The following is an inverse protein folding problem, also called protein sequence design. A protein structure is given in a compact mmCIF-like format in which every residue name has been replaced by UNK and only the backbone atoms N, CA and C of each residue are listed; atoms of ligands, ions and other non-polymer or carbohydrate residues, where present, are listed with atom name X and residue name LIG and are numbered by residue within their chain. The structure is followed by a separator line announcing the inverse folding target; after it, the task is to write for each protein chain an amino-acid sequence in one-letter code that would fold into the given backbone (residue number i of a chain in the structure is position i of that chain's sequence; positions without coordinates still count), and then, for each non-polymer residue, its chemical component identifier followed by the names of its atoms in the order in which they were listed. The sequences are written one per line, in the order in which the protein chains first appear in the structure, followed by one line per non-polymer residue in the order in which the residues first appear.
data_IF_120675649921
#
_entry.id   IF_120675649921
#
_cell.length_a   1.000
_cell.length_b   1.000
_cell.length_c   1.000
_cell.angle_alpha   90.00
_cell.angle_beta   90.00
_cell.angle_gamma   90.00
#
_symmetry.space_group_name_H-M   'P 1'
#
loop_
_entity.id
_entity.type
_entity.pdbx_description
1 polymer ?
#
# COMPACT_ATOMS: atom_id res chain seq x y z
N UNK A 1 -14.81 -6.74 7.73
CA UNK A 1 -14.30 -5.50 7.92
C UNK A 1 -14.31 -4.14 6.27
N UNK A 2 -14.11 -3.43 6.31
CA UNK A 2 -14.06 -2.64 5.05
C UNK A 2 -13.15 -1.71 4.61
N UNK A 3 -12.72 -1.97 3.45
CA UNK A 3 -11.07 -1.53 3.04
C UNK A 3 -10.97 -0.61 2.17
N UNK A 4 -10.12 0.57 1.99
CA UNK A 4 -9.91 1.60 1.05
C UNK A 4 -8.17 1.23 0.68
N UNK A 5 -8.60 1.17 -0.33
CA UNK A 5 -6.71 0.68 -1.06
C UNK A 5 -6.40 2.01 -2.37
N UNK A 6 -5.40 2.58 -1.56
CA UNK A 6 -4.80 3.62 -1.91
C UNK A 6 -3.85 3.67 -2.87
N UNK A 7 -3.25 4.13 -4.09
CA UNK A 7 -2.39 3.61 -4.87
C UNK A 7 -2.41 1.83 -5.34
N UNK A 8 -4.02 2.00 -6.16
CA UNK A 8 -4.60 0.44 -5.58
C UNK A 8 -3.45 -0.96 -6.84
N UNK A 9 -3.30 0.29 -8.03
CA UNK A 9 -2.18 -0.80 -9.11
C UNK A 9 -3.62 -1.34 -9.68
N UNK A 10 -3.39 -2.86 -9.85
CA UNK A 10 -3.59 -4.01 -10.44
C UNK A 10 -4.45 -4.91 -9.34
N UNK A 11 -4.76 -4.37 -8.18
CA UNK A 11 -5.34 -4.77 -6.75
C UNK A 11 -4.90 -5.87 -5.93
N UNK A 12 -3.22 -6.11 -6.44
CA UNK A 12 -2.92 -7.05 -5.43
C UNK A 12 -2.82 -6.77 -3.94
N UNK A 13 -2.87 -5.66 -3.26
CA UNK A 13 -3.47 -5.49 -1.80
C UNK A 13 -4.80 -6.21 -1.49
N UNK A 14 -5.54 -5.20 -2.28
CA UNK A 14 -7.12 -5.76 -2.10
C UNK A 14 -7.60 -7.28 -2.50
N UNK A 15 -6.72 -7.72 -3.21
CA UNK A 15 -7.33 -8.88 -3.60
C UNK A 15 -6.48 -9.97 -2.09
N UNK A 16 -5.74 -9.35 -1.82
CA UNK A 16 -4.90 -10.44 -0.25
C UNK A 16 -6.07 -9.94 0.85
N UNK A 17 -6.42 -8.80 1.08
CA UNK A 17 -7.26 -8.65 1.97
C UNK A 17 -8.80 -9.27 1.88
N UNK A 18 -9.10 -9.47 0.66
CA UNK A 18 -10.20 -10.02 -0.19
C UNK A 18 -10.25 -11.36 0.31
N UNK A 19 -9.44 -12.46 0.26
CA UNK A 19 -9.13 -13.76 0.74
C UNK A 19 -9.30 -13.81 1.97
N UNK A 20 -8.72 -13.34 2.74
CA UNK A 20 -8.81 -12.73 4.31
C UNK A 20 -10.30 -12.44 4.87
N UNK A 21 -11.55 -12.62 4.21
CA UNK A 21 -12.85 -11.64 4.10
C UNK A 21 -12.67 -10.44 4.67
N UNK A 22 -12.26 -9.57 3.89
CA UNK A 22 -12.35 -8.21 4.13
C UNK A 22 -12.89 -7.87 2.69
N UNK A 23 -13.81 -6.79 2.86
CA UNK A 23 -14.50 -5.78 1.83
C UNK A 23 -14.10 -4.87 1.11
N UNK A 24 -13.25 -4.49 -0.10
CA UNK A 24 -12.98 -3.38 -0.56
C UNK A 24 -14.57 -2.25 -0.94
N UNK A 25 -13.98 -1.20 -0.13
CA UNK A 25 -15.09 -0.07 -0.26
C UNK A 25 -15.15 0.94 -1.35
N UNK A 26 -13.47 0.76 -1.62
CA UNK A 26 -13.41 2.06 -2.23
C UNK A 26 -11.20 1.66 -2.85
N UNK A 27 -11.60 1.64 -3.90
CA UNK A 27 -9.94 2.04 -4.45
C UNK A 27 -9.56 3.22 -5.16
N UNK A 28 -8.27 3.53 -5.18
CA UNK A 28 -8.22 4.80 -5.93
C UNK A 28 -6.41 4.32 -6.44
N UNK A 29 -6.34 4.40 -7.94
CA UNK A 29 -5.22 4.98 -8.77
C UNK A 29 -5.04 6.05 -9.91
N UNK A 30 -4.13 6.59 -10.51
CA UNK A 30 -3.87 7.59 -11.32
C UNK A 30 -3.98 6.72 -12.63
N UNK A 31 -3.35 5.60 -12.29
CA UNK A 31 -3.54 5.02 -13.81
C UNK A 31 -4.41 3.65 -14.41
N UNK A 32 -5.33 4.30 -15.70
CA UNK A 32 -6.25 3.97 -16.73
C UNK A 32 -5.94 2.56 -16.76
N UNK A 33 -4.83 2.30 -17.27
CA UNK A 33 -4.57 0.47 -17.21
C UNK A 33 -4.70 -0.30 -15.55
N UNK A 34 -4.15 0.54 -14.33
CA UNK A 34 -4.38 -0.03 -13.29
C UNK A 34 -5.94 -0.54 -13.17
N UNK A 35 -6.73 0.79 -13.26
CA UNK A 35 -8.16 0.89 -13.12
C UNK A 35 -9.07 -0.13 -14.54
N UNK A 36 -8.44 -0.35 -14.96
CA UNK A 36 -9.08 -1.42 -16.74
C UNK A 36 -9.16 -2.73 -15.78
N UNK A 37 -7.61 -3.47 -15.03
CA UNK A 37 -7.41 -4.12 -14.38
C UNK A 37 -8.04 -4.52 -13.01
N UNK A 38 -7.67 -3.47 -12.60
CA UNK A 38 -8.76 -3.74 -10.90
C UNK A 38 -10.01 -3.88 -11.49
N UNK A 39 -11.14 -2.77 -12.08
CA UNK A 39 -12.25 -2.95 -12.03
C UNK A 39 -12.97 -4.51 -12.65
N UNK A 40 -11.93 -4.84 -13.59
CA UNK A 40 -12.01 -6.65 -13.74
C UNK A 40 -12.43 -7.43 -12.94
N UNK A 41 -11.24 -7.23 -11.74
CA UNK A 41 -11.41 -8.10 -10.83
C UNK A 41 -11.90 -7.89 -9.71
N UNK A 42 -12.44 -6.72 -9.46
CA UNK A 42 -13.24 -6.27 -8.57
C UNK A 42 -14.24 -5.45 -8.63
N UNK A 43 -15.61 -5.77 -9.88
CA UNK A 43 -16.75 -5.22 -10.10
C UNK A 43 -17.34 -4.10 -9.47
N UNK A 44 -17.48 -4.84 -7.95
CA UNK A 44 -18.19 -4.31 -6.89
C UNK A 44 -17.45 -2.74 -6.08
N UNK A 45 -15.97 -2.75 -6.42
CA UNK A 45 -15.76 -1.46 -6.00
C UNK A 45 -15.55 -0.26 -6.83
N UNK A 46 -16.22 0.72 -6.11
CA UNK A 46 -15.64 2.01 -6.80
C UNK A 46 -14.19 2.15 -7.14
N UNK A 47 -14.07 2.58 -7.96
CA UNK A 47 -12.49 2.74 -8.36
C UNK A 47 -12.04 4.16 -8.89
N UNK A 48 -11.58 4.96 -8.14
CA UNK A 48 -11.37 6.50 -8.76
C UNK A 48 -9.92 6.45 -9.63
N UNK A 49 -10.06 6.83 -10.52
CA UNK A 49 -8.72 6.74 -11.60
C UNK A 49 -8.67 8.51 -11.27
N UNK A 50 -7.69 8.80 -10.56
CA UNK A 50 -7.36 10.16 -10.74
C UNK A 50 -5.98 10.79 -9.84
N UNK A 51 -5.31 11.92 -9.76
CA UNK A 51 -4.87 12.21 -8.71
C UNK A 51 -5.28 12.34 -7.63
N UNK A 52 -4.37 11.65 -6.36
CA UNK A 52 -4.86 11.41 -5.25
C UNK A 52 -4.76 12.80 -4.19
N UNK A 53 -4.16 14.07 -5.04
CA UNK A 53 -3.53 15.24 -4.50
C UNK A 53 -5.27 16.01 -4.75
N UNK A 54 -6.27 15.62 -5.50
CA UNK A 54 -6.92 16.51 -6.10
C UNK A 54 -8.24 16.05 -5.59
N UNK A 55 -8.15 14.70 -4.84
CA UNK A 55 -9.63 14.18 -4.01
C UNK A 55 -9.80 14.65 -2.58
N UNK A 56 -10.88 15.24 -2.80
CA UNK A 56 -12.08 16.06 -1.56
C UNK A 56 -12.61 14.79 -0.90
N UNK A 57 -12.68 15.16 0.15
CA UNK A 57 -13.35 14.18 1.45
C UNK A 57 -14.80 13.75 1.42
N UNK A 58 -15.32 15.10 0.99
CA UNK A 58 -16.82 15.39 0.84
C UNK A 58 -17.28 14.47 -0.59
N UNK A 59 -16.05 14.18 -1.22
CA UNK A 59 -16.79 13.44 -2.58
C UNK A 59 -16.32 11.61 -2.12
N UNK A 60 -15.42 11.50 -1.51
CA UNK A 60 -15.26 9.88 -0.69
C UNK A 60 -16.64 9.74 -0.16
N UNK A 61 -17.18 10.71 1.13
CA UNK A 61 -18.03 10.19 1.87
C UNK A 61 -19.52 10.08 0.94
N UNK A 62 -19.71 10.96 -0.26
CA UNK A 62 -20.61 10.50 -1.25
C UNK A 62 -20.63 9.18 -1.83
N UNK A 63 -19.28 8.70 -2.14
CA UNK A 63 -19.26 7.10 -2.20
C UNK A 63 -19.19 5.90 -1.63
N UNK A 64 -18.80 5.99 -0.26
CA UNK A 64 -18.75 5.36 1.13
C UNK A 64 -20.40 5.41 1.31
N UNK A 65 -21.44 6.43 1.60
CA UNK A 65 -22.91 6.03 1.84
C UNK A 65 -23.01 5.87 3.75
N UNK A 66 -21.72 6.78 3.80
CA UNK A 66 -21.57 6.22 5.80
C UNK A 66 -21.13 4.64 6.35
N UNK A 67 -20.55 3.96 4.76
CA UNK A 67 -19.88 2.94 5.29
C UNK A 67 -19.11 2.98 6.41
N UNK A 68 -18.32 2.26 7.77
CA UNK A 68 -17.15 2.55 8.08
C UNK A 68 -15.97 2.27 7.55
N UNK A 69 -14.86 3.04 7.16
CA UNK A 69 -13.64 2.72 6.69
C UNK A 69 -12.69 1.77 8.20
N UNK A 70 -12.73 1.16 7.76
CA UNK A 70 -12.45 -0.37 9.04
C UNK A 70 -10.61 -0.08 8.55
N UNK A 71 -9.99 -0.24 7.54
CA UNK A 71 -8.15 -0.28 7.31
C UNK A 71 -8.56 0.57 6.25
N UNK A 72 -7.51 1.53 5.75
CA UNK A 72 -6.58 1.80 5.28
C UNK A 72 -5.28 1.23 4.43
N UNK A 73 -4.96 0.75 3.14
CA UNK A 73 -4.04 -0.16 2.78
C UNK A 73 -3.68 0.80 1.62
N UNK A 74 -2.11 0.12 0.87
CA UNK A 74 -1.76 0.85 -0.08
C UNK A 74 0.05 1.22 -0.13
N UNK A 75 0.25 1.51 -1.43
CA UNK A 75 1.89 1.71 -1.54
C UNK A 75 2.43 2.77 -2.46
N UNK A 76 1.81 3.72 -1.29
CA UNK A 76 2.54 5.41 -1.78
C UNK A 76 4.18 5.35 -2.32
N UNK A 77 4.21 5.82 -3.88
CA UNK A 77 5.85 6.29 -4.31
C UNK A 77 6.76 7.13 -3.60
N UNK A 78 7.59 6.67 -2.75
CA UNK A 78 8.54 7.28 -2.20
C UNK A 78 9.71 7.88 -3.08
N UNK A 79 9.93 7.88 -4.44
CA UNK A 79 10.51 8.47 -5.46
C UNK A 79 10.95 10.03 -4.77
N UNK A 80 10.02 10.90 -4.42
CA UNK A 80 10.63 12.02 -3.86
C UNK A 80 12.00 12.74 -2.37
N UNK A 81 11.53 10.88 -2.39
CA UNK A 81 13.00 10.76 -0.80
C UNK A 81 14.50 10.62 -1.46
N UNK A 82 14.43 10.43 -2.94
CA UNK A 82 15.75 10.07 -3.59
C UNK A 82 16.64 11.26 -3.58
N UNK A 83 17.71 10.93 -3.89
CA UNK A 83 19.24 11.73 -3.38
C UNK A 83 19.31 12.49 -4.56
N UNK A 84 18.63 12.55 -5.37
CA UNK A 84 18.49 13.58 -7.07
C UNK A 84 18.70 15.25 -6.29
N UNK A 85 18.54 15.45 -4.91
CA UNK A 85 18.48 17.25 -5.18
C UNK A 85 19.46 17.51 -3.40
N UNK A 86 21.03 16.71 -3.92
CA UNK A 86 22.35 17.56 -2.82
C UNK A 86 22.34 18.42 -2.48
N UNK A 87 21.52 19.71 -3.36
CA UNK A 87 21.32 20.94 -2.80
C UNK A 87 20.47 21.88 -2.28
N UNK A 88 19.45 21.04 -1.83
CA UNK A 88 17.97 21.77 -1.24
C UNK A 88 17.74 21.12 0.39
N UNK A 89 18.23 21.87 0.88
CA UNK A 89 17.65 21.56 2.74
C UNK A 89 16.21 21.02 3.27
N UNK A 90 15.54 20.55 1.86
CA UNK A 90 14.24 20.42 2.23
C UNK A 90 13.94 19.11 2.17
N UNK A 91 13.39 18.19 3.08
CA UNK A 91 12.59 16.67 2.66
C UNK A 91 11.26 17.55 2.66
N UNK A 92 10.84 18.51 2.67
CA UNK A 92 9.32 19.44 1.94
C UNK A 92 9.11 19.64 1.33
N UNK A 93 9.84 20.08 0.15
CA UNK A 93 9.91 20.44 -1.61
C UNK A 93 9.68 19.47 -2.33
N UNK A 94 9.84 18.52 -2.41
CA UNK A 94 9.56 17.58 -3.74
C UNK A 94 8.42 16.88 -3.70
N UNK A 95 7.29 16.98 -4.52
CA UNK A 95 6.32 17.01 -5.16
C UNK A 95 5.93 15.51 -4.86
N UNK A 96 6.63 14.64 -4.94
CA UNK A 96 6.62 13.44 -5.15
C UNK A 96 6.49 12.65 -3.46
N UNK A 97 7.15 13.85 -2.27
CA UNK A 97 6.91 13.24 -0.84
C UNK A 97 5.62 13.69 -0.72
N UNK A 98 4.76 14.66 -1.21
CA UNK A 98 3.28 14.95 -0.97
C UNK A 98 2.27 13.52 -1.30
N UNK A 99 2.84 12.79 -1.96
CA UNK A 99 1.68 11.39 -1.83
C UNK A 99 2.09 10.39 -0.95
N UNK A 100 2.91 10.77 0.29
CA UNK A 100 3.02 10.36 1.45
C UNK A 100 1.86 10.42 2.24
N UNK A 101 2.05 12.00 2.01
CA UNK A 101 1.32 13.08 3.39
C UNK A 101 -0.32 12.98 2.64
N UNK A 102 -0.54 12.56 1.42
CA UNK A 102 -1.87 12.35 1.32
C UNK A 102 -2.14 11.44 1.54
N UNK A 103 -1.67 9.75 1.65
CA UNK A 103 -2.13 8.55 2.18
C UNK A 103 -2.16 8.94 3.87
N UNK A 104 -1.56 9.71 4.75
CA UNK A 104 -1.79 10.11 5.87
C UNK A 104 -2.99 10.78 6.09
N UNK A 105 -3.17 12.20 5.10
CA UNK A 105 -4.74 12.93 5.29
C UNK A 105 -5.63 11.83 4.82
N UNK A 106 -5.60 10.33 4.76
CA UNK A 106 -6.51 9.57 4.12
C UNK A 106 -7.01 8.78 5.91
N UNK A 107 -5.81 8.83 6.14
CA UNK A 107 -5.98 8.10 7.89
C UNK A 107 -6.42 8.71 8.49
N UNK A 108 -5.95 10.29 8.70
CA UNK A 108 -6.39 11.18 9.41
C UNK A 108 -8.17 11.41 9.13
N UNK A 109 -8.61 11.52 7.80
CA UNK A 109 -10.24 11.93 7.64
C UNK A 109 -11.07 10.42 7.97
N UNK A 110 -10.44 9.39 8.02
CA UNK A 110 -11.47 8.39 8.33
C UNK A 110 -11.05 7.47 9.71
N UNK A 111 -9.44 7.65 10.53
CA UNK A 111 -9.05 7.24 11.24
C UNK A 111 -9.36 5.97 11.47
N UNK A 112 -8.79 5.02 10.62
CA UNK A 112 -9.58 3.48 11.16
C UNK A 112 -8.79 2.77 11.38
N UNK A 113 -9.21 1.15 12.24
CA UNK A 113 -8.29 1.03 13.07
C UNK A 113 -7.27 -0.03 13.55
N UNK A 114 -7.27 -0.13 11.89
CA UNK A 114 -5.34 -0.27 10.95
C UNK A 114 -5.24 0.41 10.12
N UNK A 115 -4.33 0.44 9.49
CA UNK A 115 -3.74 0.78 8.55
C UNK A 115 -1.78 -0.12 8.09
N UNK A 116 -2.09 -0.80 6.61
CA UNK A 116 -0.91 -1.17 5.93
C UNK A 116 -0.55 -0.81 4.93
N UNK A 117 0.46 -0.09 5.31
CA UNK A 117 1.44 0.62 4.13
C UNK A 117 2.84 -0.29 3.54
N UNK A 118 2.88 -0.46 2.18
CA UNK A 118 4.17 -0.97 1.49
C UNK A 118 4.14 -0.08 1.12
N UNK A 119 6.07 -0.39 0.87
CA UNK A 119 7.24 -0.13 0.32
C UNK A 119 8.11 -0.43 -0.16
N UNK A 120 9.13 0.00 -0.87
CA UNK A 120 10.64 -0.29 -1.23
C UNK A 120 11.24 -1.02 0.28
N UNK A 121 12.23 -1.80 0.06
CA UNK A 121 13.61 -2.59 0.98
C UNK A 121 14.34 -0.75 1.22
N UNK A 122 14.63 -0.45 -0.06
CA UNK A 122 15.71 0.86 -0.29
C UNK A 122 14.70 1.96 0.85
N UNK A 123 13.64 2.22 1.15
CA UNK A 123 13.42 3.30 1.89
C UNK A 123 13.99 3.23 3.52
N UNK A 124 14.32 2.29 4.15
CA UNK A 124 14.69 2.37 5.04
C UNK A 124 16.52 2.96 5.62
N UNK A 125 16.89 2.79 3.86
CA UNK A 125 17.88 3.73 4.09
C UNK A 125 17.97 4.71 3.39
N UNK A 126 17.44 5.63 3.07
CA UNK A 126 17.25 6.50 2.00
C UNK A 126 16.97 7.73 3.47
N UNK A 127 18.34 8.91 3.31
CA UNK A 127 18.65 9.53 4.01
C UNK A 127 19.08 9.45 5.14
N UNK A 128 20.05 8.41 5.32
CA UNK A 128 20.20 7.69 6.09
C UNK A 128 19.63 7.31 8.06
N UNK A 129 17.99 6.90 7.18
CA UNK A 129 16.89 6.34 7.93
C UNK A 129 16.10 7.47 8.27
N UNK A 130 16.17 9.08 7.95
CA UNK A 130 15.28 10.11 8.53
C UNK A 130 14.28 9.59 7.92
N UNK A 131 13.94 9.21 6.82
CA UNK A 131 12.43 9.16 5.83
C UNK A 131 11.81 8.00 6.78
N UNK A 132 12.28 6.40 7.27
CA UNK A 132 11.26 6.20 7.84
C UNK A 132 11.15 6.65 9.01
N UNK A 133 11.71 7.26 10.42
CA UNK A 133 11.09 7.95 11.04
C UNK A 133 10.40 8.88 10.72
N UNK A 134 9.69 9.66 10.03
CA UNK A 134 9.35 10.84 9.76
C UNK A 134 8.33 9.88 9.47
N UNK A 135 8.17 8.79 8.23
CA UNK A 135 6.44 8.07 8.02
C UNK A 135 6.03 7.93 9.50
N UNK A 136 7.26 7.11 10.40
CA UNK A 136 6.43 6.46 11.90
C UNK A 136 6.07 7.74 12.31
N UNK A 137 6.44 9.03 12.37
CA UNK A 137 6.27 10.36 12.96
C UNK A 137 4.61 10.96 12.68
N UNK A 138 4.40 10.89 11.28
CA UNK A 138 3.47 11.19 10.87
C UNK A 138 2.53 10.19 11.08
N UNK A 139 2.80 9.23 10.70
CA UNK A 139 1.60 7.94 10.84
C UNK A 139 0.97 7.56 12.58
N UNK A 140 1.99 8.06 13.48
CA UNK A 140 1.69 8.00 15.02
C UNK A 140 1.15 9.52 15.70
N UNK A 141 0.55 10.37 15.09
CA UNK A 141 0.22 11.56 15.53
C UNK A 141 -1.06 11.18 14.37
N UNK A 142 -1.46 10.89 13.23
CA UNK A 142 -2.61 11.05 12.42
C UNK A 142 -3.64 10.29 13.14
N UNK A 143 -5.13 11.53 13.25
CA UNK A 143 -6.52 11.08 13.68
C UNK A 143 -6.05 11.01 15.42
N UNK A 144 -6.58 9.86 15.78
CA UNK A 144 -6.34 9.58 17.12
C UNK A 144 -5.41 9.04 17.86
N UNK A 145 -4.43 8.71 16.99
CA UNK A 145 -2.71 8.23 16.95
C UNK A 145 -2.58 6.60 17.00
N UNK A 146 -1.45 6.17 16.68
CA UNK A 146 -1.28 5.08 16.14
C UNK A 146 -0.04 4.07 16.59
N UNK A 147 -0.43 2.85 17.01
CA UNK A 147 0.79 2.28 17.17
C UNK A 147 1.45 1.94 16.01
N UNK A 148 2.84 2.29 15.70
CA UNK A 148 3.56 2.21 14.28
C UNK A 148 4.77 1.41 14.32
N UNK A 149 4.91 0.33 13.61
CA UNK A 149 5.85 -1.05 13.47
C UNK A 149 5.68 -1.62 12.16
N UNK A 150 7.43 -1.51 11.70
CA UNK A 150 7.46 -1.77 10.33
C UNK A 150 8.28 -3.40 10.12
N UNK A 151 8.00 -3.81 9.17
CA UNK A 151 9.30 -5.43 8.67
C UNK A 151 9.58 -5.67 7.17
N UNK A 152 10.30 -6.08 7.22
CA UNK A 152 10.82 -6.37 5.90
C UNK A 152 10.15 -8.06 5.93
N UNK A 153 9.31 -8.22 4.47
CA UNK A 153 8.72 -9.36 4.49
C UNK A 153 9.15 -10.05 2.70
N UNK A 154 9.99 -11.06 3.01
CA UNK A 154 10.24 -11.66 1.68
C UNK A 154 9.05 -12.74 0.74
N UNK A 155 8.75 -12.14 -0.55
CA UNK A 155 7.54 -12.94 -0.95
C UNK A 155 7.91 -14.36 -0.67
N UNK A 156 9.03 -14.90 -0.90
CA UNK A 156 9.50 -16.37 -1.28
C UNK A 156 8.68 -17.11 -0.09
N UNK A 157 9.25 -16.49 1.50
CA UNK A 157 8.56 -17.26 2.86
C UNK A 157 7.18 -16.95 2.88
N UNK A 158 6.33 -16.65 1.71
CA UNK A 158 5.33 -17.20 1.91
C UNK A 158 4.55 -17.82 0.29
N UNK A 159 5.46 -18.27 -0.06
CA UNK A 159 5.09 -19.40 -0.85
C UNK A 159 4.89 -18.80 -2.65
N UNK A 160 5.63 -17.45 -2.82
CA UNK A 160 5.69 -17.01 -4.04
C UNK A 160 6.85 -16.80 -4.49
N UNK A 161 6.47 -17.52 -5.70
CA UNK A 161 8.20 -17.94 -6.22
C UNK A 161 8.77 -16.34 -7.13
N UNK A 162 9.01 -15.61 -6.00
CA UNK A 162 9.46 -13.76 -6.49
C UNK A 162 10.76 -13.94 -5.09
N UNK A 163 12.14 -13.83 -5.08
CA UNK A 163 12.66 -13.57 -4.28
C UNK A 163 12.46 -11.70 -3.94
N UNK A 164 11.44 -11.18 -4.22
CA UNK A 164 11.39 -9.83 -3.63
C UNK A 164 11.04 -9.32 -1.90
N UNK A 165 11.60 -8.32 -1.71
CA UNK A 165 11.37 -8.28 -0.43
C UNK A 165 10.84 -6.57 -0.90
N UNK A 166 9.87 -6.28 0.67
CA UNK A 166 8.98 -5.36 1.00
C UNK A 166 8.94 -5.08 2.04
N UNK A 167 8.97 -3.50 2.45
CA UNK A 167 8.61 -3.19 4.01
C UNK A 167 7.28 -3.11 4.03
N UNK A 168 6.80 -4.02 5.10
CA UNK A 168 5.50 -3.29 5.05
C UNK A 168 5.41 -2.47 6.76
N UNK A 169 4.49 -1.56 6.78
CA UNK A 169 4.50 -0.22 7.88
C UNK A 169 2.87 -0.63 8.32
N UNK A 170 3.39 -1.42 9.74
CA UNK A 170 1.72 -1.33 10.48
C UNK A 170 1.48 -0.54 11.24
N UNK A 171 0.36 0.08 11.46
CA UNK A 171 -0.08 1.07 12.36
C UNK A 171 -1.45 0.20 13.10
N UNK A 172 -1.59 0.31 14.03
CA UNK A 172 -2.93 -0.22 15.19
C UNK A 172 -3.43 0.89 16.05
N UNK A 173 -4.73 1.69 16.01
CA UNK A 173 -4.99 2.70 16.23
C UNK A 173 -5.11 2.52 18.11
N UNK A 174 -4.32 3.61 18.70
CA UNK A 174 -3.87 3.48 19.77
C UNK A 174 -5.36 3.24 21.02
N UNK A 175 -6.13 3.78 20.62
CA UNK A 175 -7.46 2.93 21.42
C UNK A 175 -7.87 1.88 21.46
N UNK A 176 -7.45 1.00 20.54
CA UNK A 176 -7.61 -0.80 20.67
C UNK A 176 -6.84 -1.59 22.05
N UNK A 177 -5.50 -0.89 22.29
CA UNK A 177 -4.99 -1.43 23.02
C UNK A 177 -4.60 -2.60 22.09
N UNK A 178 -4.00 -2.54 21.35
CA UNK A 178 -3.30 -3.64 19.93
C UNK A 178 -2.22 -3.09 19.64
N UNK A 179 -0.85 -4.22 19.93
CA UNK A 179 -0.13 -4.15 18.69
C UNK A 179 0.41 -4.09 17.11
N UNK A 180 0.82 -3.66 16.22
CA UNK A 180 0.92 -4.03 14.89
C UNK A 180 1.35 -5.57 15.49
N UNK A 181 1.06 -6.80 14.14
CA UNK A 181 1.48 -7.91 14.28
C UNK A 181 1.98 -8.05 12.91
N UNK A 182 2.89 -8.92 12.36
CA UNK A 182 3.29 -9.60 11.27
C UNK A 182 3.30 -10.61 10.78
N UNK A 183 2.76 -11.25 9.78
CA UNK A 183 2.75 -12.68 9.09
C UNK A 183 4.26 -13.14 9.65
N UNK A 184 4.26 -14.80 10.12
CA UNK A 184 5.56 -15.28 10.28
C UNK A 184 5.20 -15.73 8.59
N UNK A 185 6.77 -16.35 8.47
CA UNK A 185 6.85 -16.91 7.25
C UNK A 185 5.80 -18.50 7.25
N UNK A 186 5.59 -18.89 6.74
CA UNK A 186 4.48 -19.88 5.97
C UNK A 186 5.52 -20.99 4.83
N UNK A 187 5.83 -20.50 4.35
CA UNK A 187 6.43 -21.59 3.22
C UNK A 187 8.06 -21.98 4.02
N UNK A 188 8.11 -23.35 4.05
CA UNK A 188 8.98 -23.64 4.68
C UNK A 188 10.27 -24.28 3.53
N UNK A 189 9.43 -24.34 2.04
CA UNK A 189 10.25 -24.69 0.80
C UNK A 189 10.24 -23.51 -0.05
N UNK A 190 11.03 -23.25 -0.74
CA UNK A 190 11.03 -21.98 -2.16
C UNK A 190 10.69 -22.75 -3.25
N UNK A 191 9.71 -21.95 -3.44
CA UNK A 191 8.91 -22.18 -4.87
C UNK A 191 9.50 -21.63 -5.98
N UNK A 192 10.51 -22.52 -7.03
CA UNK A 192 10.88 -21.83 -8.12
C UNK A 192 9.94 -21.25 -9.36
N UNK A 193 10.26 -20.36 -9.91
CA UNK A 193 9.33 -19.78 -11.08
C UNK A 193 9.19 -21.19 -11.95
N UNK A 194 10.23 -21.99 -12.33
CA UNK A 194 9.87 -23.08 -12.94
C UNK A 194 8.48 -24.12 -12.20
N UNK A 195 8.53 -23.90 -11.10
CA UNK A 195 7.63 -25.08 -10.97
C UNK A 195 6.11 -24.40 -10.72
N UNK A 196 6.10 -22.83 -11.08
CA UNK A 196 4.82 -21.93 -11.06
C UNK A 196 4.33 -21.92 -12.78
N UNK A 197 5.07 -22.15 -13.32
CA UNK A 197 4.80 -21.58 -14.69
C UNK A 197 5.76 -22.44 -15.76
N UNK A 198 5.79 -23.83 -15.41
CA UNK A 198 6.28 -24.75 -16.37
C UNK A 198 5.23 -25.43 -17.16
N UNK A 199 3.84 -25.02 -16.79
CA UNK A 199 3.10 -25.98 -17.59
C UNK A 199 2.55 -24.80 -18.65
N UNK A 200 2.88 -23.18 -18.62
CA UNK A 200 2.56 -22.37 -20.11
C UNK A 200 3.68 -22.63 -21.07
N UNK A 201 3.07 -22.40 -22.55
CA UNK A 201 4.14 -22.65 -23.65
C UNK A 201 5.04 -21.78 -23.59
N UNK A 202 5.74 -22.03 -23.78
CA UNK A 202 7.45 -21.36 -24.69
C UNK A 202 7.23 -20.86 -25.67
N UNK A 203 7.17 -19.20 -25.02
CA UNK A 203 7.16 -18.03 -26.23
C UNK A 203 8.83 -17.35 -26.14
N UNK A 204 9.01 -16.38 -27.16
CA UNK A 204 9.68 -15.57 -27.49
C UNK A 204 9.15 -14.59 -27.44
N UNK A 205 10.22 -13.22 -27.18
CA UNK A 205 9.47 -12.17 -26.96
C UNK A 205 9.36 -11.40 -28.32
N UNK A 206 7.80 -11.08 -27.94
CA UNK A 206 6.96 -10.55 -29.37
C UNK A 206 5.59 -11.69 -29.32
N UNK A 207 5.92 -12.87 -29.49
CA UNK A 207 4.97 -13.96 -30.01
C UNK A 207 3.95 -13.59 -28.61
N UNK A 208 2.75 -14.49 -29.14
CA UNK A 208 1.31 -14.59 -28.04
C UNK A 208 0.51 -13.46 -27.95
N UNK A 209 0.47 -12.92 -28.94
CA UNK A 209 -0.46 -11.58 -29.21
C UNK A 209 -1.26 -12.49 -30.44
#
# INVERSE_FOLDING_TARGET
MNTIDLFAGCGGLSLGFKMAGFTSILASDIDENCKLTYTSNFPDTPFLCQDITTIKKEYIDQILKNKTVDVIIGGPPCQGFSLANKHRNAIEDDPRNKLFYEYVKFITWYDPKIFVMENVKGLLSMHKGQVINEIIKCCSNAGRGYNVEYKILKASDFGVPQTRERVLIIGTRKDLDIRPAFPVPSCHQEISVDDAISDLPQINAGEGM
#
